data_IF_221952336318
#
_entry.id   IF_221952336318
#
_cell.length_a   1.000
_cell.length_b   1.000
_cell.length_c   1.000
_cell.angle_alpha   90.00
_cell.angle_beta   90.00
_cell.angle_gamma   90.00
#
_symmetry.space_group_name_H-M   'P 1'
#
loop_
_entity.id
_entity.type
_entity.pdbx_description
1 polymer ?
2 non-polymer ?
3 non-polymer ?
4 water ?
#
# COMPACT_ATOMS: atom_id res chain seq x y z
N UNK A 7 18.53 8.26 -8.33
CA UNK A 7 18.35 7.04 -9.12
C UNK A 7 17.02 7.07 -9.88
N UNK A 8 17.01 6.44 -11.05
CA UNK A 8 15.81 6.44 -11.88
C UNK A 8 14.67 5.69 -11.20
N UNK A 9 14.93 4.44 -10.81
CA UNK A 9 13.88 3.63 -10.20
C UNK A 9 13.31 4.30 -8.95
N UNK A 10 14.15 5.02 -8.20
CA UNK A 10 13.67 5.71 -7.01
C UNK A 10 12.63 6.77 -7.38
N UNK A 11 12.95 7.61 -8.38
CA UNK A 11 12.01 8.64 -8.82
C UNK A 11 10.73 8.01 -9.34
N UNK A 12 10.85 6.89 -10.07
CA UNK A 12 9.66 6.21 -10.58
C UNK A 12 8.78 5.73 -9.43
N UNK A 13 9.40 5.21 -8.37
CA UNK A 13 8.62 4.78 -7.21
C UNK A 13 7.88 5.96 -6.58
N UNK A 14 8.54 7.11 -6.46
CA UNK A 14 7.87 8.26 -5.87
C UNK A 14 6.67 8.70 -6.71
N UNK A 15 6.79 8.62 -8.03
CA UNK A 15 5.67 8.94 -8.91
C UNK A 15 4.54 7.94 -8.74
N UNK A 16 4.87 6.65 -8.62
CA UNK A 16 3.85 5.64 -8.36
C UNK A 16 3.15 5.91 -7.04
N UNK A 17 3.91 6.29 -6.02
CA UNK A 17 3.32 6.58 -4.71
C UNK A 17 2.43 7.81 -4.77
N UNK A 18 2.89 8.88 -5.45
CA UNK A 18 2.07 10.09 -5.58
C UNK A 18 0.79 9.81 -6.35
N UNK A 19 0.86 8.98 -7.40
CA UNK A 19 -0.34 8.63 -8.14
C UNK A 19 -1.33 7.89 -7.24
N UNK A 20 -0.84 6.93 -6.47
CA UNK A 20 -1.69 6.20 -5.54
C UNK A 20 -2.29 7.13 -4.50
N UNK A 21 -1.49 8.09 -4.01
CA UNK A 21 -2.04 9.06 -3.06
C UNK A 21 -3.17 9.87 -3.68
N UNK A 22 -3.02 10.29 -4.95
CA UNK A 22 -4.09 11.02 -5.60
C UNK A 22 -5.34 10.17 -5.73
N UNK A 23 -5.16 8.87 -6.03
CA UNK A 23 -6.31 7.97 -6.09
C UNK A 23 -6.97 7.86 -4.73
N UNK A 24 -6.16 7.72 -3.68
CA UNK A 24 -6.71 7.57 -2.33
C UNK A 24 -7.48 8.81 -1.91
N UNK A 25 -7.02 9.98 -2.35
CA UNK A 25 -7.65 11.22 -1.94
C UNK A 25 -9.10 11.29 -2.38
N UNK A 26 -9.45 10.62 -3.48
CA UNK A 26 -10.82 10.65 -3.99
C UNK A 26 -11.74 9.69 -3.27
N UNK A 27 -11.21 8.84 -2.40
CA UNK A 27 -12.04 7.83 -1.75
C UNK A 27 -12.75 8.41 -0.53
N UNK A 28 -13.97 7.95 -0.30
CA UNK A 28 -14.74 8.37 0.86
C UNK A 28 -14.07 7.88 2.14
N UNK A 29 -14.53 8.40 3.27
CA UNK A 29 -13.94 7.99 4.54
C UNK A 29 -14.09 6.49 4.75
N UNK A 30 -15.26 5.94 4.42
CA UNK A 30 -15.48 4.51 4.60
C UNK A 30 -14.65 3.69 3.62
N UNK A 31 -14.52 4.16 2.38
CA UNK A 31 -13.67 3.46 1.43
C UNK A 31 -12.22 3.45 1.91
N UNK A 32 -11.77 4.56 2.50
CA UNK A 32 -10.41 4.62 3.02
C UNK A 32 -10.21 3.62 4.14
N UNK A 33 -11.21 3.47 5.01
CA UNK A 33 -11.10 2.48 6.08
C UNK A 33 -11.03 1.07 5.52
N UNK A 34 -11.83 0.77 4.49
CA UNK A 34 -11.76 -0.55 3.87
C UNK A 34 -10.39 -0.80 3.26
N UNK A 35 -9.83 0.22 2.61
CA UNK A 35 -8.51 0.09 2.00
C UNK A 35 -7.45 -0.13 3.07
N UNK A 36 -7.48 0.67 4.14
CA UNK A 36 -6.50 0.50 5.20
C UNK A 36 -6.57 -0.89 5.81
N UNK A 37 -7.79 -1.42 5.99
CA UNK A 37 -7.95 -2.77 6.52
C UNK A 37 -7.28 -3.78 5.60
N UNK A 38 -7.51 -3.64 4.29
CA UNK A 38 -6.91 -4.54 3.33
C UNK A 38 -5.40 -4.45 3.38
N UNK A 39 -4.87 -3.23 3.48
CA UNK A 39 -3.42 -3.03 3.56
C UNK A 39 -2.85 -3.74 4.78
N UNK A 40 -3.48 -3.54 5.95
CA UNK A 40 -3.00 -4.20 7.17
C UNK A 40 -3.00 -5.71 7.00
N UNK A 41 -4.09 -6.26 6.49
CA UNK A 41 -4.16 -7.71 6.36
C UNK A 41 -3.11 -8.22 5.39
N UNK A 42 -2.94 -7.54 4.25
CA UNK A 42 -1.93 -7.99 3.30
C UNK A 42 -0.53 -7.95 3.89
N UNK A 43 -0.17 -6.88 4.61
CA UNK A 43 1.17 -6.82 5.18
C UNK A 43 1.38 -7.95 6.17
N UNK A 44 0.34 -8.28 6.95
CA UNK A 44 0.48 -9.36 7.92
C UNK A 44 0.66 -10.70 7.24
N UNK A 45 -0.04 -10.93 6.13
CA UNK A 45 0.17 -12.16 5.37
C UNK A 45 1.60 -12.20 4.85
N UNK A 46 2.08 -11.07 4.33
CA UNK A 46 3.45 -10.97 3.85
C UNK A 46 4.44 -11.24 4.98
N UNK A 47 4.18 -10.69 6.16
CA UNK A 47 5.08 -10.87 7.29
C UNK A 47 5.14 -12.34 7.71
N UNK A 48 4.00 -13.03 7.68
CA UNK A 48 3.99 -14.45 8.03
C UNK A 48 4.78 -15.25 7.01
N UNK A 49 4.41 -15.15 5.73
CA UNK A 49 5.09 -15.93 4.71
C UNK A 49 6.59 -15.64 4.68
N UNK A 50 6.98 -14.39 4.98
CA UNK A 50 8.39 -14.07 5.11
C UNK A 50 8.99 -14.70 6.37
N UNK A 51 8.23 -14.71 7.47
CA UNK A 51 8.70 -15.27 8.73
C UNK A 51 8.91 -16.78 8.62
N UNK A 52 8.54 -17.36 7.48
CA UNK A 52 8.72 -18.79 7.24
C UNK A 52 10.03 -19.10 6.52
N UNK A 53 10.31 -18.38 5.44
CA UNK A 53 11.55 -18.58 4.69
C UNK A 53 12.74 -17.87 5.31
N UNK A 54 12.51 -16.83 6.11
CA UNK A 54 13.60 -16.10 6.75
C UNK A 54 13.63 -16.40 8.25
X LIG B 1 -14.35 12.11 -4.41
X LIG C 1 -14.09 -1.16 6.78
X LIG C 1 -15.00 -1.44 7.97
X LIG C 1 -15.86 -0.29 8.15
X LIG C 1 -15.87 -2.65 7.66
X LIG C 1 -14.18 -1.65 9.24
X LIG C 1 -13.68 -0.29 9.73
X LIG C 1 -14.71 0.34 10.46
X LIG C 1 -12.44 -0.40 10.60
X LIG C 1 -13.10 -0.89 7.13
X LIG C 1 -14.51 -0.34 6.19
X LIG C 1 -14.02 -2.05 6.16
X LIG C 1 -16.08 -0.19 9.10
X LIG C 1 -15.51 -3.51 8.21
X LIG C 1 -15.83 -2.86 6.59
X LIG C 1 -16.90 -2.44 7.94
X LIG C 1 -14.80 -2.11 10.01
X LIG C 1 -13.34 -2.31 9.05
X LIG C 1 -13.40 0.29 8.86
X LIG C 1 -15.01 1.14 9.98
X LIG C 1 -12.58 0.18 11.51
X LIG C 1 -11.57 -0.03 10.06
X LIG C 1 -12.27 -1.45 10.87
X LIG D 1 0.74 13.23 -3.57
X LIG D 1 -0.32 14.26 -3.22
X LIG D 1 0.16 15.57 -3.65
X LIG D 1 -1.59 13.96 -4.00
X LIG D 1 -0.65 14.26 -1.72
X LIG D 1 0.61 14.39 -0.86
X LIG D 1 0.39 15.23 0.25
X LIG D 1 1.04 13.02 -0.37
X LIG D 1 1.59 13.34 -2.89
X LIG D 1 1.07 13.38 -4.60
X LIG D 1 0.32 12.23 -3.46
X LIG D 1 -0.45 16.26 -3.32
X LIG D 1 -2.28 13.38 -3.38
X LIG D 1 -1.34 13.38 -4.89
X LIG D 1 -2.07 14.89 -4.30
X LIG D 1 -1.32 15.08 -1.50
X LIG D 1 -1.16 13.33 -1.47
X LIG D 1 1.38 14.85 -1.48
X LIG D 1 0.47 14.70 1.07
X LIG D 1 1.91 12.69 -0.94
X LIG D 1 0.23 12.30 -0.51
X LIG D 1 1.30 13.07 0.68
#
# INVERSE_FOLDING_TARGET
>A
GSSMGSDEQRRELEEKIKWKLAELASKSEEERKEIKLRVIAYVLVQLEDLQKNLSDEQRRELEEKIKWKLAELASKSEEERKEIKLRVIAYVLVQLEDLQKNLSDEQRRELEEKIKWKLAELASKSEEERKEIKLRVIAYVLVQLEDLQKNLS
>B hetero
1 NA NA
>C hetero
1 MPD C1 C2 O2 CM C3 C4 O4 C5 H11 H12 H13 HO2 HM1 HM2 HM3 H31 H32 H4 HO4 H51 H52 H53
>D hetero
1 MPD C1 C2 O2 CM C3 C4 O4 C5 H11 H12 H13 HO2 HM1 HM2 HM3 H31 H32 H4 HO4 H51 H52 H53
#
